data_IF_369753299388
#
_entry.id   IF_369753299388
#
_cell.length_a   1.000
_cell.length_b   1.000
_cell.length_c   1.000
_cell.angle_alpha   90.00
_cell.angle_beta   90.00
_cell.angle_gamma   90.00
#
_symmetry.space_group_name_H-M   'P 1'
#
loop_
_entity.id
_entity.type
_entity.pdbx_description
1 polymer ?
#
# COMPACT_ATOMS: atom_id res chain seq x y z
N UNK A 1 20.81 -12.88 -9.61
CA UNK A 1 19.10 -13.77 -9.89
C UNK A 1 18.63 -14.74 -8.48
N UNK A 2 19.66 -15.23 -7.80
CA UNK A 2 18.24 -15.49 -7.04
C UNK A 2 17.93 -14.98 -5.21
N UNK A 3 18.41 -13.59 -5.64
CA UNK A 3 17.79 -12.47 -3.73
C UNK A 3 16.97 -12.19 -5.06
N UNK A 4 16.63 -11.64 -6.49
CA UNK A 4 14.99 -10.96 -6.65
C UNK A 4 13.56 -12.29 -7.08
N UNK A 5 14.12 -13.65 -6.64
CA UNK A 5 13.91 -14.41 -7.01
C UNK A 5 12.93 -14.37 -5.28
N UNK A 6 13.87 -14.38 -4.42
CA UNK A 6 12.93 -14.81 -3.20
C UNK A 6 12.39 -13.50 -2.61
N UNK A 7 12.50 -11.99 -3.26
CA UNK A 7 11.85 -11.13 -3.12
C UNK A 7 10.57 -11.22 -4.29
N UNK A 8 10.64 -11.75 -5.12
CA UNK A 8 9.01 -12.15 -5.90
C UNK A 8 8.19 -12.86 -4.94
N UNK A 9 8.77 -14.30 -4.45
CA UNK A 9 7.98 -15.13 -3.07
C UNK A 9 7.60 -14.50 -2.32
N UNK A 10 7.95 -13.35 -1.43
CA UNK A 10 8.22 -12.85 0.02
C UNK A 10 6.56 -12.12 -0.74
N UNK A 11 6.96 -11.26 -1.51
CA UNK A 11 5.79 -10.09 -2.45
C UNK A 11 4.74 -10.80 -2.68
N UNK A 12 4.62 -12.00 -3.27
CA UNK A 12 3.45 -12.84 -3.43
C UNK A 12 2.81 -13.82 -2.37
N UNK A 13 3.48 -13.52 -1.29
CA UNK A 13 3.24 -14.47 -0.01
C UNK A 13 2.33 -13.51 0.91
N UNK A 14 3.45 -12.40 0.71
CA UNK A 14 2.37 -11.47 1.81
C UNK A 14 1.73 -10.32 1.18
N UNK A 15 1.27 -10.68 0.05
CA UNK A 15 0.12 -9.75 -0.92
C UNK A 15 -0.90 -10.10 -0.52
N UNK A 16 -1.61 -11.44 0.37
CA UNK A 16 -3.28 -11.07 0.91
C UNK A 16 -2.87 -10.20 2.50
N UNK A 17 -2.05 -11.53 3.05
CA UNK A 17 -1.80 -11.42 4.26
C UNK A 17 -1.19 -10.24 5.14
N UNK A 18 -1.35 -8.69 4.46
CA UNK A 18 -1.29 -8.00 4.81
C UNK A 18 -2.25 -6.97 5.01
N UNK A 19 -3.81 -7.27 4.95
CA UNK A 19 -5.41 -6.84 5.27
C UNK A 19 -5.48 -7.42 5.85
N UNK A 20 -4.66 -8.76 6.50
CA UNK A 20 -5.42 -10.04 6.81
C UNK A 20 -6.47 -10.52 6.78
N UNK A 21 -7.67 -10.82 7.63
CA UNK A 21 -8.92 -11.53 6.95
C UNK A 21 -9.44 -10.44 6.45
N UNK A 22 -9.51 -9.59 6.08
CA UNK A 22 -10.74 -8.75 5.36
C UNK A 22 -11.84 -8.81 5.16
N UNK A 23 -12.28 -8.97 4.11
CA UNK A 23 -13.89 -9.54 4.05
C UNK A 23 -14.18 -10.41 4.95
N UNK A 24 -13.15 -11.49 4.96
CA UNK A 24 -13.41 -13.22 5.22
C UNK A 24 -14.03 -12.81 6.68
N UNK A 25 -13.58 -11.85 7.58
CA UNK A 25 -13.40 -11.94 8.82
C UNK A 25 -15.19 -11.57 9.56
N UNK A 26 -16.15 -10.67 8.89
CA UNK A 26 -16.70 -10.15 8.65
C UNK A 26 -17.93 -11.17 8.66
N UNK A 27 -17.65 -12.04 7.69
CA UNK A 27 -18.41 -14.04 7.20
C UNK A 27 -18.59 -14.48 8.30
N UNK A 28 -17.03 -14.96 9.06
CA UNK A 28 -16.82 -15.70 9.74
C UNK A 28 -17.73 -15.09 11.15
N UNK A 29 -17.64 -13.87 11.57
CA UNK A 29 -18.62 -13.60 12.78
C UNK A 29 -19.20 -13.35 12.66
N UNK A 30 -20.51 -13.20 11.83
CA UNK A 30 -21.38 -13.53 10.93
C UNK A 30 -21.83 -15.03 11.61
N UNK A 31 -20.97 -15.80 11.00
CA UNK A 31 -21.73 -16.89 10.94
C UNK A 31 -21.35 -17.60 12.27
N UNK A 32 -20.54 -17.62 12.83
CA UNK A 32 -19.96 -18.12 14.17
C UNK A 32 -20.23 -17.63 15.67
N UNK A 33 -20.19 -16.12 15.17
CA UNK A 33 -20.78 -15.49 16.57
C UNK A 33 -21.82 -14.53 16.71
N UNK A 34 -22.74 -14.93 15.95
CA UNK A 34 -23.87 -14.12 15.72
C UNK A 34 -23.78 -12.53 15.62
N UNK A 35 -22.19 -11.89 14.76
CA UNK A 35 -22.00 -10.51 15.39
C UNK A 35 -22.52 -10.00 13.83
N UNK A 36 -23.28 -8.55 14.04
CA UNK A 36 -24.33 -7.98 13.75
C UNK A 36 -23.18 -7.35 12.99
N UNK A 37 -23.72 -6.63 11.62
CA UNK A 37 -22.52 -5.77 10.67
C UNK A 37 -22.17 -4.40 11.47
N UNK A 38 -22.66 -4.11 12.15
CA UNK A 38 -22.23 -2.88 13.15
C UNK A 38 -21.12 -3.17 14.37
N UNK A 39 -21.68 -4.20 14.63
CA UNK A 39 -20.39 -4.65 15.46
C UNK A 39 -19.32 -4.99 15.08
N UNK A 40 -19.55 -5.75 13.41
CA UNK A 40 -18.17 -6.22 12.89
C UNK A 40 -17.65 -4.50 12.51
N UNK A 41 -18.20 -4.12 11.74
CA UNK A 41 -17.59 -2.02 11.42
C UNK A 41 -16.94 -2.01 12.42
N UNK A 42 -17.67 -1.60 13.60
CA UNK A 42 -16.85 -0.67 14.20
C UNK A 42 -15.75 -1.44 15.14
N UNK A 43 -15.50 -3.07 15.51
CA UNK A 43 -14.09 -3.39 15.49
C UNK A 43 -13.00 -2.74 14.61
N UNK A 44 -13.32 -3.40 13.32
CA UNK A 44 -12.66 -2.75 12.31
C UNK A 44 -12.35 -1.58 11.96
N UNK A 45 -13.19 -0.63 12.47
CA UNK A 45 -12.49 0.52 12.57
C UNK A 45 -11.62 0.74 13.79
N UNK A 46 -12.06 0.20 14.76
CA UNK A 46 -11.05 0.43 15.68
C UNK A 46 -9.53 0.01 15.55
N UNK A 47 -9.57 -1.07 15.11
CA UNK A 47 -8.43 -2.02 14.49
C UNK A 47 -7.36 -1.02 13.39
N UNK A 48 -8.17 -0.60 12.52
CA UNK A 48 -7.82 -0.07 11.62
C UNK A 48 -7.23 1.75 12.10
N UNK A 49 -7.82 2.66 13.33
CA UNK A 49 -7.63 3.53 13.73
C UNK A 49 -5.75 3.00 14.49
N UNK A 50 -5.66 2.26 15.64
CA UNK A 50 -4.84 1.77 15.96
C UNK A 50 -3.65 0.93 14.82
N UNK A 51 -4.06 0.56 13.68
CA UNK A 51 -3.25 0.53 12.43
C UNK A 51 -2.28 1.80 11.93
N UNK A 52 -3.37 2.94 12.05
CA UNK A 52 -2.46 4.37 11.68
C UNK A 52 -1.88 5.07 12.75
N UNK A 53 -2.06 4.89 14.25
CA UNK A 53 -1.17 5.23 15.04
C UNK A 53 0.33 4.17 14.99
N UNK A 54 0.39 3.23 14.76
CA UNK A 54 1.62 2.11 14.86
C UNK A 54 2.17 2.39 13.36
N UNK A 55 1.73 2.97 12.15
CA UNK A 55 2.63 2.74 11.11
C UNK A 55 3.86 3.64 11.61
N UNK A 56 3.99 4.34 11.95
CA UNK A 56 4.68 5.70 12.26
C UNK A 56 5.81 5.28 13.08
N UNK A 57 5.30 4.79 14.18
CA UNK A 57 6.80 3.65 14.79
C UNK A 57 7.11 2.19 14.34
N UNK A 58 6.12 1.30 13.47
CA UNK A 58 6.78 0.57 13.20
C UNK A 58 8.06 0.91 11.60
N UNK A 59 7.60 1.72 11.10
CA UNK A 59 8.92 2.42 10.14
C UNK A 59 10.34 2.87 10.75
N UNK A 60 9.82 3.11 12.35
CA UNK A 60 11.37 3.52 12.95
C UNK A 60 11.93 2.46 13.40
N UNK A 61 10.90 1.46 13.78
CA UNK A 61 11.74 0.15 14.22
C UNK A 61 12.26 -0.89 13.19
N UNK A 62 11.66 -0.59 11.99
CA UNK A 62 13.00 -0.43 10.76
C UNK A 62 14.01 -0.24 10.64
N UNK A 63 13.89 1.31 10.61
CA UNK A 63 15.15 1.38 10.40
C UNK A 63 16.56 1.66 11.36
N UNK A 64 15.53 1.66 13.06
CA UNK A 64 16.30 1.11 14.35
C UNK A 64 16.90 0.00 14.43
N UNK A 65 16.66 -1.23 13.91
CA UNK A 65 17.04 -2.90 13.96
C UNK A 65 17.73 -2.98 12.99
N UNK A 66 17.66 -2.99 11.47
CA UNK A 66 18.40 -2.54 10.25
C UNK A 66 18.40 -3.95 10.25
N UNK A 67 17.11 -5.22 10.48
CA UNK A 67 17.20 -6.70 10.28
C UNK A 67 15.67 -7.01 9.16
N UNK A 68 16.00 -6.30 8.32
CA UNK A 68 14.87 -6.36 7.87
C UNK A 68 13.82 -8.03 7.26
N UNK A 69 14.69 -9.11 6.91
CA UNK A 69 14.25 -10.58 7.62
C UNK A 69 13.36 -10.83 8.22
N UNK A 70 14.52 -10.57 9.57
CA UNK A 70 13.56 -11.21 10.69
C UNK A 70 12.84 -10.34 11.18
N UNK A 71 12.71 -8.85 10.96
CA UNK A 71 11.19 -7.87 10.92
C UNK A 71 9.77 -8.46 10.52
N UNK A 72 10.42 -9.17 8.80
CA UNK A 72 9.28 -9.66 8.13
C UNK A 72 9.22 -10.92 9.05
N UNK A 73 9.52 -11.95 9.09
CA UNK A 73 9.20 -13.15 9.78
C UNK A 73 8.92 -13.06 10.92
N UNK A 74 8.99 -12.30 11.89
CA UNK A 74 8.71 -11.32 12.85
C UNK A 74 6.85 -11.31 12.83
N UNK A 75 6.69 -10.17 11.58
CA UNK A 75 5.47 -9.77 11.39
C UNK A 75 4.41 -10.82 10.54
N UNK A 76 4.92 -11.80 9.72
CA UNK A 76 4.41 -12.65 9.51
C UNK A 76 3.96 -13.51 10.53
N UNK A 77 4.80 -13.87 11.54
CA UNK A 77 4.34 -14.74 12.99
C UNK A 77 3.05 -13.73 13.49
N UNK A 78 3.23 -12.00 14.02
CA UNK A 78 2.22 -11.47 14.23
C UNK A 78 1.00 -11.57 13.30
N UNK A 79 1.02 -11.80 12.11
CA UNK A 79 -0.26 -11.44 11.64
C UNK A 79 -1.02 -13.58 12.17
N UNK A 80 -0.10 -14.73 11.61
CA UNK A 80 -0.28 -15.62 11.34
C UNK A 80 -1.34 -15.59 13.21
N UNK A 81 -0.34 -15.57 14.13
CA UNK A 81 -1.31 -15.23 15.57
C UNK A 81 -2.59 -14.82 15.67
N UNK A 82 -2.38 -13.43 15.30
CA UNK A 82 -3.78 -13.05 15.50
C UNK A 82 -5.16 -13.51 14.57
N UNK A 83 -4.79 -13.90 13.00
CA UNK A 83 -5.37 -14.55 12.36
C UNK A 83 -5.78 -15.81 13.38
N UNK A 84 -5.35 -16.90 13.87
CA UNK A 84 -5.65 -18.07 14.26
C UNK A 84 -6.09 -17.36 16.04
N UNK A 85 -5.46 -16.66 16.76
CA UNK A 85 -6.64 -16.00 17.27
C UNK A 85 -7.76 -15.98 17.47
N UNK A 86 -8.39 -15.33 16.21
CA UNK A 86 -9.58 -15.14 16.24
C UNK A 86 -10.61 -16.69 16.27
N UNK A 87 -10.22 -17.81 15.57
CA UNK A 87 -10.96 -18.59 15.49
C UNK A 87 -11.50 -19.23 17.11
N UNK A 88 -10.97 -18.96 17.93
CA UNK A 88 -11.65 -19.68 19.33
C UNK A 88 -12.38 -18.21 20.04
N UNK A 89 -11.70 -16.70 19.44
CA UNK A 89 -12.42 -15.46 19.80
C UNK A 89 -14.29 -15.31 19.70
N UNK A 90 -14.61 -15.71 20.46
CA UNK A 90 -16.26 -14.84 20.43
C UNK A 90 -16.67 -13.69 21.64
N UNK A 91 -16.06 -12.84 22.58
CA UNK A 91 -16.08 -11.95 22.66
C UNK A 91 -15.55 -10.57 21.88
N UNK A 92 -16.03 -9.43 21.83
CA UNK A 92 -15.21 -8.38 21.75
C UNK A 92 -13.69 -7.98 21.60
N UNK A 93 -13.34 -7.41 23.21
CA UNK A 93 -12.34 -7.56 23.72
C UNK A 93 -11.53 -8.38 22.78
N UNK A 94 -11.60 -9.80 22.70
CA UNK A 94 -10.68 -11.42 22.36
C UNK A 94 -10.34 -10.87 20.61
N UNK A 95 -11.77 -10.84 20.04
CA UNK A 95 -11.69 -10.18 18.34
C UNK A 95 -10.78 -9.21 18.24
N UNK A 96 -10.84 -7.66 19.02
CA UNK A 96 -9.92 -6.75 19.03
C UNK A 96 -8.60 -6.83 19.33
N UNK A 97 -8.08 -7.81 20.23
CA UNK A 97 -6.92 -7.59 20.71
C UNK A 97 -6.17 -8.74 19.24
N UNK A 98 -7.02 -9.87 19.02
CA UNK A 98 -6.51 -10.51 17.80
C UNK A 98 -6.53 -10.13 16.23
N UNK A 99 -7.28 -9.02 16.20
CA UNK A 99 -6.54 -7.97 14.98
C UNK A 99 -5.92 -7.21 15.19
N UNK A 100 -5.70 -6.69 16.26
CA UNK A 100 -4.36 -5.72 16.50
C UNK A 100 -3.16 -6.05 16.63
N UNK A 101 -2.90 -7.44 16.53
CA UNK A 101 -1.83 -8.13 16.96
C UNK A 101 -1.71 -8.60 15.34
N UNK A 102 -2.49 -8.97 14.28
CA UNK A 102 -2.31 -9.38 13.36
C UNK A 102 -2.39 -7.93 12.23
N UNK A 103 -2.85 -6.78 12.91
CA UNK A 103 -3.04 -4.98 12.20
C UNK A 103 -1.34 -4.93 12.58
N UNK A 104 -0.85 -5.05 13.73
CA UNK A 104 1.02 -4.83 14.08
C UNK A 104 1.75 -5.20 13.04
N UNK A 105 1.52 -6.52 12.98
CA UNK A 105 2.70 -7.68 11.49
C UNK A 105 2.33 -6.85 10.49
N UNK A 106 0.73 -6.38 10.14
CA UNK A 106 0.86 -5.74 8.61
C UNK A 106 1.17 -4.50 8.46
N UNK A 107 1.22 -3.37 9.35
CA UNK A 107 1.98 -2.38 9.28
C UNK A 107 3.06 -1.99 9.03
N UNK A 108 3.95 -3.33 9.98
CA UNK A 108 5.47 -3.21 9.84
C UNK A 108 6.00 -4.21 8.29
N UNK A 109 5.15 -4.90 7.84
CA UNK A 109 5.59 -5.40 6.61
C UNK A 109 5.74 -4.59 5.36
N UNK A 110 5.18 -3.36 4.74
CA UNK A 110 5.67 -2.46 4.20
C UNK A 110 7.16 -1.63 4.29
N UNK A 111 7.01 -1.71 5.21
CA UNK A 111 8.70 -0.81 5.48
C UNK A 111 9.76 -2.11 5.50
N UNK A 112 9.55 -3.12 6.20
CA UNK A 112 10.65 -3.86 6.34
C UNK A 112 11.07 -4.49 4.57
N UNK A 113 9.74 -5.01 3.72
CA UNK A 113 10.36 -5.47 2.52
C UNK A 113 11.22 -3.98 1.71
N UNK A 114 10.58 -3.09 2.30
CA UNK A 114 11.23 -1.94 1.02
C UNK A 114 12.30 -1.90 2.00
N UNK A 115 12.77 -1.58 2.54
CA UNK A 115 14.03 -1.86 3.26
C UNK A 115 15.33 -3.12 3.38
N UNK A 116 14.56 -4.33 3.00
CA UNK A 116 15.06 -5.04 1.98
C UNK A 116 15.68 -5.18 0.61
N UNK A 117 14.60 -4.82 0.25
CA UNK A 117 14.74 -4.48 -1.43
C UNK A 117 15.85 -3.41 -1.66
N UNK A 118 15.75 -2.55 -0.99
CA UNK A 118 16.62 -1.63 -1.11
C UNK A 118 18.10 -1.73 -0.89
N UNK A 119 18.34 -2.56 0.34
CA UNK A 119 19.74 -3.25 0.61
C UNK A 119 19.67 -4.34 -0.16
N UNK A 120 19.06 -5.25 -1.29
CA UNK A 120 19.46 -6.19 -2.61
C UNK A 120 19.83 -5.40 -3.54
N UNK A 121 18.59 -4.43 -4.12
CA UNK A 121 18.83 -4.08 -5.27
C UNK A 121 19.77 -2.62 -5.46
N UNK A 122 19.77 -1.85 -4.04
CA UNK A 122 20.18 -0.64 -4.37
C UNK A 122 19.08 0.60 -5.22
N UNK A 123 19.17 2.14 -4.74
CA UNK A 123 18.72 2.97 -5.02
C UNK A 123 18.31 3.22 -6.86
N UNK A 124 19.17 2.88 -6.84
CA UNK A 124 19.05 2.97 -8.86
C UNK A 124 18.35 1.87 -9.66
N UNK A 125 18.14 0.58 -8.88
CA UNK A 125 17.49 -0.39 -9.32
C UNK A 125 16.16 -0.71 -8.70
N UNK A 126 15.99 0.30 -7.65
CA UNK A 126 14.99 0.55 -6.43
C UNK A 126 13.38 0.69 -7.52
N UNK A 127 13.23 1.47 -7.87
CA UNK A 127 12.17 1.58 -8.96
C UNK A 127 11.46 0.65 -9.74
N UNK A 128 12.60 -0.27 -10.96
CA UNK A 128 12.13 -1.27 -11.37
C UNK A 128 11.72 -2.69 -10.79
N UNK A 129 12.77 -2.55 -9.50
CA UNK A 129 12.08 -3.69 -8.81
C UNK A 129 10.89 -3.57 -7.72
N UNK A 130 10.85 -2.16 -7.42
CA UNK A 130 9.73 -2.16 -6.50
C UNK A 130 7.97 -2.71 -7.55
N UNK A 131 8.18 -1.71 -8.71
CA UNK A 131 7.47 -2.30 -10.13
C UNK A 131 7.00 -4.02 -10.03
N UNK A 132 7.83 -4.72 -9.68
CA UNK A 132 7.99 -5.81 -9.77
C UNK A 132 7.46 -6.39 -8.40
N UNK A 133 8.11 -5.93 -7.27
CA UNK A 133 7.16 -6.31 -5.78
C UNK A 133 6.01 -6.15 -5.82
N UNK A 134 5.46 -5.01 -6.14
CA UNK A 134 4.08 -4.31 -6.25
C UNK A 134 3.49 -5.63 -7.58
N UNK A 135 3.39 -6.07 -8.66
CA UNK A 135 2.72 -7.03 -9.32
C UNK A 135 3.07 -8.16 -8.59
N UNK A 136 3.73 -8.73 -8.15
CA UNK A 136 3.75 -10.54 -7.37
C UNK A 136 2.67 -9.86 -6.48
N UNK A 137 2.94 -8.81 -5.85
CA UNK A 137 2.31 -8.70 -4.60
C UNK A 137 0.48 -8.79 -5.45
N UNK A 138 0.09 -8.34 -6.18
CA UNK A 138 -1.22 -7.73 -6.66
C UNK A 138 -1.32 -9.88 -7.25
N UNK A 139 -0.53 -10.52 -7.73
CA UNK A 139 -0.29 -11.67 -7.97
C UNK A 139 -0.76 -12.71 -7.01
N UNK A 140 -0.11 -12.31 -5.73
CA UNK A 140 -0.52 -13.16 -4.76
C UNK A 140 -1.99 -12.83 -4.07
N UNK A 141 -2.37 -11.52 -4.15
CA UNK A 141 -4.01 -11.45 -3.40
C UNK A 141 -4.87 -12.21 -4.85
N UNK A 142 -4.65 -12.02 -5.65
CA UNK A 142 -5.45 -12.79 -6.85
C UNK A 142 -5.68 -14.54 -6.68
N UNK A 143 -4.33 -15.36 -6.11
CA UNK A 143 -4.50 -16.28 -5.70
C UNK A 143 -4.68 -16.59 -4.96
N UNK A 144 -4.58 -15.60 -3.81
CA UNK A 144 -5.18 -16.28 -2.41
C UNK A 144 -6.70 -15.59 -2.52
N UNK A 145 -7.28 -14.81 -2.89
CA UNK A 145 -8.64 -14.81 -2.98
C UNK A 145 -9.77 -16.46 -3.58
N UNK A 146 -8.90 -16.30 -5.21
CA UNK A 146 -9.37 -17.68 -5.90
C UNK A 146 -9.19 -18.79 -5.12
N UNK A 147 -8.24 -19.25 -4.38
CA UNK A 147 -8.10 -20.46 -3.47
C UNK A 147 -9.01 -19.59 -2.19
N UNK A 148 -9.44 -19.08 -1.51
CA UNK A 148 -10.48 -18.90 -0.68
C UNK A 148 -11.95 -19.31 -1.25
N UNK A 149 -11.80 -18.35 -2.49
CA UNK A 149 -13.55 -18.76 -3.30
C UNK A 149 -13.80 -19.83 -3.38
N UNK A 150 -13.19 -20.87 -4.20
CA UNK A 150 -12.88 -22.06 -4.62
C UNK A 150 -13.10 -22.91 -3.70
N UNK A 151 -12.18 -23.12 -2.09
CA UNK A 151 -12.27 -23.53 -0.91
C UNK A 151 -13.20 -23.12 -0.45
N UNK A 152 -14.11 -22.16 -0.38
CA UNK A 152 -15.38 -22.23 0.69
C UNK A 152 -16.48 -22.81 0.06
N UNK A 153 -16.56 -23.49 -0.91
CA UNK A 153 -17.95 -24.13 -1.61
C UNK A 153 -17.58 -25.28 -1.35
N UNK A 154 -16.31 -25.93 -0.65
CA UNK A 154 -15.90 -27.36 -0.09
C UNK A 154 -15.87 -27.13 1.41
N UNK A 155 -15.07 -26.09 1.78
CA UNK A 155 -14.36 -26.46 3.33
C UNK A 155 -15.38 -25.24 4.06
N UNK A 156 -16.26 -24.48 3.28
CA UNK A 156 -16.95 -23.33 4.55
C UNK A 156 -15.67 -22.30 4.45
N UNK A 157 -16.36 -21.21 5.17
CA UNK A 157 -15.45 -19.84 5.57
C UNK A 157 -14.18 -20.12 6.41
N UNK A 158 -13.90 -21.31 6.79
CA UNK A 158 -12.58 -22.04 7.99
C UNK A 158 -11.63 -21.47 6.46
N UNK A 159 -11.26 -22.41 5.39
CA UNK A 159 -10.57 -21.82 4.32
C UNK A 159 -9.92 -20.39 4.16
N UNK A 160 -10.18 -19.21 4.78
CA UNK A 160 -9.79 -18.35 4.51
C UNK A 160 -8.23 -18.51 5.50
N UNK A 161 -8.73 -18.85 6.70
CA UNK A 161 -7.70 -18.81 7.87
C UNK A 161 -6.41 -19.87 7.60
N UNK A 162 -6.55 -21.33 6.72
CA UNK A 162 -5.79 -21.38 5.97
C UNK A 162 -4.78 -21.72 5.48
N UNK A 163 -5.31 -20.69 4.22
CA UNK A 163 -4.98 -20.14 2.94
C UNK A 163 -3.95 -19.23 3.53
N UNK A 164 -4.35 -17.87 3.79
CA UNK A 164 -3.57 -16.90 5.10
C UNK A 164 -3.00 -17.33 6.11
N UNK A 165 -2.79 -18.49 6.41
CA UNK A 165 -1.39 -19.09 7.85
C UNK A 165 -1.14 -20.26 6.66
N UNK A 166 -1.40 -20.55 5.71
CA UNK A 166 -0.47 -21.10 4.61
C UNK A 166 0.59 -20.32 3.75
N UNK A 167 0.35 -19.22 3.29
CA UNK A 167 1.01 -18.03 2.65
C UNK A 167 1.46 -17.51 3.81
N UNK A 168 1.43 -17.05 5.23
CA UNK A 168 2.36 -16.56 6.32
C UNK A 168 3.58 -17.80 6.43
N UNK A 169 3.57 -18.92 6.62
CA UNK A 169 4.18 -19.74 6.85
C UNK A 169 5.28 -19.63 5.43
N UNK A 170 4.58 -20.01 4.00
CA UNK A 170 5.06 -19.75 2.93
C UNK A 170 6.37 -18.30 2.73
N UNK A 171 5.82 -17.21 3.51
CA UNK A 171 6.53 -15.78 3.56
C UNK A 171 7.56 -15.87 4.40
N UNK A 172 6.88 -16.49 5.67
CA UNK A 172 8.65 -16.45 6.76
C UNK A 172 9.07 -17.81 6.07
N UNK A 173 9.41 -18.42 5.55
CA UNK A 173 9.82 -19.46 4.93
C UNK A 173 10.78 -18.99 3.75
N UNK A 174 10.21 -18.19 2.40
CA UNK A 174 10.38 -17.30 1.55
C UNK A 174 11.55 -15.87 2.32
N UNK A 175 11.25 -15.56 3.40
CA UNK A 175 11.95 -14.47 3.56
C UNK A 175 13.54 -15.33 4.26
N UNK A 176 13.04 -16.31 5.10
CA UNK A 176 14.17 -16.71 6.23
C UNK A 176 15.54 -17.44 4.77
N UNK A 177 15.10 -18.02 4.33
CA UNK A 177 15.66 -18.59 2.83
C UNK A 177 16.59 -17.55 2.09
N UNK A 178 15.96 -16.18 1.74
CA UNK A 178 16.78 -14.99 1.38
C UNK A 178 18.54 -15.07 2.04
N UNK A 179 19.33 -14.93 0.70
CA UNK A 179 20.57 -14.97 1.53
C UNK A 179 21.35 -13.93 2.19
N UNK A 180 22.00 -13.78 3.08
CA UNK A 180 21.96 -12.80 3.99
C UNK A 180 23.21 -12.00 3.24
N UNK A 181 24.39 -12.26 2.47
CA UNK A 181 25.02 -11.95 1.87
C UNK A 181 24.71 -11.37 0.74
N UNK A 182 23.35 -11.24 0.05
CA UNK A 182 22.46 -10.41 -0.49
C UNK A 182 21.90 -9.10 -0.11
N UNK A 183 22.15 -8.66 1.16
CA UNK A 183 21.60 -7.50 1.84
C UNK A 183 22.71 -6.93 2.36
N UNK A 184 23.20 -5.61 2.12
CA UNK A 184 23.86 -4.14 2.75
C UNK A 184 22.81 -3.47 3.48
N UNK A 185 23.26 -3.43 4.54
CA UNK A 185 22.18 -2.39 5.66
C UNK A 185 22.98 -0.89 5.14
N UNK A 186 23.66 -0.68 4.92
CA UNK A 186 24.41 0.35 4.49
C UNK A 186 24.02 1.40 3.35
N UNK A 187 23.78 0.39 2.01
CA UNK A 187 23.36 0.36 0.87
C UNK A 187 21.56 0.74 1.25
N UNK A 188 21.13 0.22 1.91
CA UNK A 188 19.44 0.52 2.13
C UNK A 188 19.62 1.92 2.69
N UNK A 189 20.22 2.59 3.29
CA UNK A 189 20.46 3.69 4.08
C UNK A 189 21.18 4.95 3.23
N UNK A 190 21.71 4.19 2.00
CA UNK A 190 22.12 4.87 0.99
C UNK A 190 23.36 6.07 1.64
N UNK A 191 24.28 4.85 2.59
CA UNK A 191 25.50 5.17 3.11
C UNK A 191 26.35 4.26 2.80
N UNK A 192 27.95 5.13 2.06
CA UNK A 192 28.79 4.54 1.63
C UNK A 192 29.20 3.19 1.67
N UNK A 193 29.73 2.12 0.85
CA UNK A 193 29.27 1.15 1.40
C UNK A 193 30.90 0.60 1.66
N UNK A 194 31.55 1.08 0.92
CA UNK A 194 33.77 0.87 0.83
C UNK A 194 34.17 1.31 2.01
N UNK A 195 33.39 2.33 2.94
CA UNK A 195 33.82 3.18 3.84
C UNK A 195 32.92 2.98 5.56
N UNK A 196 33.39 2.02 6.42
CA UNK A 196 33.42 2.03 7.23
C UNK A 196 32.74 2.76 8.71
N UNK A 197 33.87 3.67 8.32
CA UNK A 197 34.05 5.00 9.38
C UNK A 197 33.20 5.90 8.71
N UNK A 198 32.74 6.08 7.00
CA UNK A 198 31.32 7.26 7.24
C UNK A 198 30.14 6.54 7.63
N UNK A 199 29.92 6.78 8.82
CA UNK A 199 28.84 7.11 9.57
C UNK A 199 27.93 8.40 10.04
N UNK A 200 27.55 8.46 8.89
CA UNK A 200 26.46 10.02 8.86
C UNK A 200 25.66 10.05 9.66
N UNK A 201 25.71 10.90 10.88
CA UNK A 201 24.52 11.05 12.16
C UNK A 201 23.40 10.83 10.89
N UNK A 202 22.28 9.75 11.65
CA UNK A 202 20.87 10.11 11.21
C UNK A 202 20.50 11.26 11.62
N UNK A 203 19.08 11.02 10.03
CA UNK A 203 18.55 12.22 10.26
C UNK A 203 17.46 11.92 11.88
N UNK A 204 17.67 13.26 12.82
CA UNK A 204 16.08 13.27 13.75
C UNK A 204 15.00 13.14 12.92
N UNK A 205 13.87 12.36 13.57
CA UNK A 205 12.48 12.08 13.22
C UNK A 205 11.90 13.31 12.43
N UNK A 206 11.74 14.31 13.71
CA UNK A 206 11.64 15.29 13.74
C UNK A 206 12.05 16.20 12.76
N UNK A 207 13.56 16.32 11.97
CA UNK A 207 13.91 16.47 10.68
C UNK A 207 12.85 16.04 9.39
N UNK A 208 13.04 14.65 9.92
CA UNK A 208 12.13 13.97 8.32
C UNK A 208 11.02 14.56 8.28
N UNK A 209 9.95 14.42 9.56
CA UNK A 209 8.87 15.29 9.27
C UNK A 209 8.81 16.58 9.27
N UNK A 210 9.50 17.51 9.38
CA UNK A 210 9.48 18.68 9.24
C UNK A 210 9.93 19.15 7.42
N UNK A 211 10.17 17.82 6.70
CA UNK A 211 10.51 17.63 5.58
C UNK A 211 8.98 17.98 4.47
N UNK A 212 9.16 19.38 4.31
CA UNK A 212 7.86 20.41 3.26
C UNK A 212 7.50 19.39 2.03
N UNK A 213 8.46 18.19 2.17
CA UNK A 213 8.10 17.70 0.21
C UNK A 213 7.57 16.51 0.78
N UNK A 214 7.94 15.98 1.84
CA UNK A 214 7.35 14.74 2.30
C UNK A 214 5.94 15.22 2.79
N UNK A 215 5.67 15.80 3.53
CA UNK A 215 4.13 16.03 4.35
C UNK A 215 3.41 16.75 3.28
N UNK A 216 3.72 17.47 1.74
CA UNK A 216 3.21 17.89 0.57
C UNK A 216 2.76 15.97 0.01
N UNK A 217 3.50 15.52 -0.05
CA UNK A 217 3.29 14.42 -0.70
C UNK A 217 2.26 13.25 0.41
N UNK A 218 2.18 13.29 1.35
CA UNK A 218 1.76 12.97 2.66
C UNK A 218 -0.07 13.07 2.75
N UNK A 219 -0.30 15.13 2.36
CA UNK A 219 -0.96 15.51 2.79
C UNK A 219 -1.89 15.10 0.98
N UNK A 220 -0.83 14.91 -0.08
CA UNK A 220 -1.95 14.53 -1.32
C UNK A 220 -2.74 13.40 -1.19
N UNK A 221 -1.56 12.23 -0.65
CA UNK A 221 -1.73 10.87 -0.35
C UNK A 221 -3.26 10.51 0.33
N UNK A 222 -3.06 11.55 1.22
CA UNK A 222 -4.33 11.40 2.05
C UNK A 222 -5.99 11.90 1.53
N UNK A 223 -5.57 13.39 0.61
CA UNK A 223 -6.87 13.61 -0.05
C UNK A 223 -7.41 12.56 -1.52
N UNK A 224 -5.73 12.04 -2.07
CA UNK A 224 -6.16 10.40 -3.18
C UNK A 224 -7.49 9.81 -2.49
N UNK A 225 -6.55 9.37 -1.49
CA UNK A 225 -7.43 8.10 -0.69
C UNK A 225 -8.80 8.63 -0.02
N UNK A 226 -9.39 9.64 0.35
CA UNK A 226 -10.46 10.66 0.94
C UNK A 226 -10.86 10.17 -0.26
N UNK A 227 -10.82 10.12 -1.60
CA UNK A 227 -11.55 10.41 -3.00
C UNK A 227 -11.95 8.49 -3.47
N UNK A 228 -10.94 7.70 -2.92
CA UNK A 228 -10.66 6.84 -3.55
C UNK A 228 -11.06 5.50 -2.36
N UNK A 229 -11.42 5.82 -1.51
CA UNK A 229 -11.18 4.70 -0.23
C UNK A 229 -12.64 4.21 -0.16
N UNK A 230 -13.45 5.05 -0.36
CA UNK A 230 -15.11 4.60 -0.52
C UNK A 230 -15.55 4.09 -1.35
N UNK A 231 -14.93 4.77 -2.72
CA UNK A 231 -15.98 5.03 -4.07
C UNK A 231 -15.88 3.35 -4.30
N UNK A 232 -15.20 2.32 -4.19
CA UNK A 232 -15.96 0.85 -4.33
C UNK A 232 -17.63 0.86 -3.30
N UNK A 233 -17.17 1.39 -1.96
CA UNK A 233 -18.18 0.79 -1.39
C UNK A 233 -19.39 1.49 -1.61
N UNK A 234 -19.32 2.70 -2.10
CA UNK A 234 -20.60 3.04 -2.92
C UNK A 234 -20.89 3.19 -3.79
N UNK A 235 -20.11 2.49 -4.60
CA UNK A 235 -20.58 1.75 -6.17
C UNK A 235 -21.61 0.51 -5.81
N UNK A 236 -21.02 -0.34 -4.52
CA UNK A 236 -21.75 -1.03 -4.48
C UNK A 236 -22.89 -1.05 -3.44
N UNK A 237 -23.23 -0.01 -3.15
CA UNK A 237 -24.46 0.61 -2.73
C UNK A 237 -25.43 0.97 -3.78
N UNK A 238 -24.76 1.73 -4.79
CA UNK A 238 -25.89 2.48 -5.57
C UNK A 238 -26.18 0.72 -6.79
N UNK A 239 -25.60 0.00 -6.70
CA UNK A 239 -25.61 -1.48 -7.22
C UNK A 239 -27.03 -1.99 -6.69
N UNK A 240 -26.72 -1.92 -5.34
CA UNK A 240 -27.95 -2.28 -4.29
C UNK A 240 -28.99 -1.94 -4.78
N UNK A 241 -28.94 -0.37 -4.37
CA UNK A 241 -30.26 0.62 -5.31
C UNK A 241 -30.73 0.30 -6.25
N UNK A 242 -30.38 0.03 -7.39
CA UNK A 242 -30.63 -0.43 -8.76
C UNK A 242 -30.90 -1.55 -8.74
N UNK A 243 -31.10 -2.62 -7.91
CA UNK A 243 -31.30 -4.35 -7.56
C UNK A 243 -30.21 -5.26 -8.36
N UNK A 244 -29.64 -4.67 -8.50
CA UNK A 244 -28.24 -5.57 -9.30
C UNK A 244 -27.74 -6.23 -8.19
N UNK A 245 -27.28 -7.29 -8.71
CA UNK A 245 -26.66 -8.58 -7.52
C UNK A 245 -25.07 -7.81 -7.57
N UNK A 246 -25.07 -6.84 -6.21
CA UNK A 246 -24.00 -5.90 -6.02
C UNK A 246 -22.89 -6.70 -5.26
N UNK A 247 -23.41 -8.33 -4.70
CA UNK A 247 -22.23 -8.93 -4.43
C UNK A 247 -21.11 -9.34 -5.48
N UNK A 248 -21.81 -10.08 -6.48
CA UNK A 248 -21.38 -10.52 -7.77
C UNK A 248 -20.05 -9.07 -8.43
N UNK A 249 -20.72 -8.42 -8.77
CA UNK A 249 -20.31 -7.28 -9.35
C UNK A 249 -19.25 -6.79 -8.70
N UNK A 250 -18.96 -6.47 -7.23
CA UNK A 250 -18.16 -5.78 -6.36
C UNK A 250 -16.99 -6.46 -6.45
N UNK A 251 -17.46 -8.11 -6.54
CA UNK A 251 -16.32 -8.97 -6.45
C UNK A 251 -15.25 -9.20 -7.89
N UNK A 252 -16.29 -8.93 -9.01
CA UNK A 252 -15.72 -8.70 -10.26
C UNK A 252 -14.37 -7.39 -10.67
N UNK A 253 -15.75 -6.35 -9.79
CA UNK A 253 -14.52 -5.07 -9.36
C UNK A 253 -13.22 -5.45 -9.00
N UNK A 254 -13.04 -5.51 -8.19
CA UNK A 254 -12.08 -6.25 -7.67
C UNK A 254 -11.18 -6.68 -7.99
N UNK A 255 -11.92 -7.91 -8.99
CA UNK A 255 -10.99 -8.84 -9.52
C UNK A 255 -10.13 -7.86 -10.84
N UNK A 256 -10.87 -7.28 -11.56
CA UNK A 256 -10.50 -6.17 -12.72
C UNK A 256 -9.36 -5.17 -12.67
N UNK A 257 -9.89 -4.52 -11.00
CA UNK A 257 -8.68 -3.90 -10.30
C UNK A 257 -7.39 -4.39 -10.25
N UNK A 258 -7.60 -5.91 -9.49
CA UNK A 258 -6.03 -6.43 -9.59
C UNK A 258 -5.27 -6.78 -10.41
N UNK A 259 -6.18 -7.34 -11.61
CA UNK A 259 -5.58 -7.80 -12.82
C UNK A 259 -4.76 -6.85 -13.87
N UNK A 260 -5.28 -5.22 -13.25
CA UNK A 260 -5.16 -4.38 -14.08
C UNK A 260 -3.38 -3.75 -13.46
N UNK A 261 -3.67 -3.50 -11.82
CA UNK A 261 -2.46 -3.32 -11.36
C UNK A 261 -1.69 -4.43 -11.35
N UNK A 262 -1.05 -5.10 -11.84
CA UNK A 262 -0.04 -6.24 -12.21
C UNK A 262 0.57 -5.50 -13.45
N UNK A 263 0.30 -5.09 -14.67
CA UNK A 263 0.79 -4.88 -15.60
C UNK A 263 1.18 -3.29 -15.23
N UNK A 264 0.22 -2.33 -14.74
CA UNK A 264 0.21 -1.26 -14.63
C UNK A 264 1.89 -0.97 -13.42
N UNK A 265 2.08 -1.58 -12.27
CA UNK A 265 2.89 -1.79 -11.62
C UNK A 265 4.33 -1.96 -12.20
N UNK A 266 4.47 -2.65 -12.94
CA UNK A 266 5.58 -3.17 -14.08
C UNK A 266 5.76 -2.20 -14.72
N UNK A 267 4.93 -1.38 -15.81
CA UNK A 267 5.35 -0.45 -16.49
C UNK A 267 5.61 0.88 -15.62
N UNK A 268 4.83 1.10 -14.40
CA UNK A 268 5.48 2.21 -13.33
C UNK A 268 6.93 2.27 -12.66
N UNK A 269 7.04 0.95 -12.64
CA UNK A 269 8.11 0.97 -11.99
C UNK A 269 9.35 1.10 -13.32
N UNK A 270 9.17 0.93 -14.37
CA UNK A 270 10.19 1.10 -15.02
C UNK A 270 9.80 2.65 -16.16
N UNK A 271 8.86 2.76 -15.61
CA UNK A 271 8.57 4.40 -15.91
C UNK A 271 9.12 5.27 -15.51
N UNK A 272 9.20 4.55 -13.92
CA UNK A 272 9.45 5.93 -13.01
C UNK A 272 11.32 6.38 -13.06
N UNK A 273 11.63 5.51 -13.74
CA UNK A 273 13.20 5.89 -14.39
C UNK A 273 13.49 6.83 -15.67
N UNK A 274 12.36 6.28 -16.37
CA UNK A 274 12.39 7.47 -17.99
C UNK A 274 12.04 8.62 -17.69
N UNK A 275 10.43 8.63 -17.47
CA UNK A 275 9.88 9.85 -17.24
C UNK A 275 9.65 10.89 -16.33
N UNK A 276 10.29 10.17 -15.22
CA UNK A 276 10.24 10.94 -13.66
C UNK A 276 8.85 10.86 -12.76
N UNK A 277 9.37 10.51 -11.42
CA UNK A 277 8.60 10.13 -10.64
C UNK A 277 7.19 10.96 -10.16
N UNK A 278 7.30 12.45 -11.03
CA UNK A 278 6.02 13.35 -10.50
C UNK A 278 5.29 13.18 -11.33
N UNK A 279 5.79 12.82 -12.65
CA UNK A 279 4.49 12.68 -14.29
C UNK A 279 3.65 11.20 -13.33
N UNK A 280 4.23 10.36 -13.30
CA UNK A 280 3.21 9.20 -12.90
C UNK A 280 2.52 9.80 -11.17
N UNK A 281 3.43 10.16 -10.30
CA UNK A 281 1.90 10.55 -9.65
C UNK A 281 0.75 11.66 -10.36
N UNK A 282 1.29 12.23 -10.75
CA UNK A 282 0.14 13.87 -11.45
C UNK A 282 -0.96 12.61 -11.96
N UNK A 283 -0.18 11.67 -12.71
CA UNK A 283 -0.94 10.91 -13.63
C UNK A 283 -1.85 9.88 -12.96
N UNK A 284 -1.64 9.30 -11.64
CA UNK A 284 -2.46 8.43 -11.06
C UNK A 284 -3.63 9.51 -10.57
N UNK A 285 -3.37 10.71 -9.81
CA UNK A 285 -4.08 11.98 -9.16
C UNK A 285 -5.14 12.07 -10.26
N UNK A 286 -5.02 12.59 -11.29
CA UNK A 286 -5.56 13.05 -12.73
C UNK A 286 -6.36 12.04 -13.04
N UNK A 287 -6.35 10.72 -12.72
CA UNK A 287 -7.16 9.32 -13.08
C UNK A 287 -8.17 9.48 -12.08
N UNK A 288 -8.29 9.81 -11.02
CA UNK A 288 -9.42 9.87 -9.81
C UNK A 288 -10.46 10.56 -10.23
N UNK A 289 -10.27 11.87 -10.52
CA UNK A 289 -11.68 12.68 -10.86
C UNK A 289 -12.03 12.21 -11.88
N UNK A 290 -11.88 11.13 -13.05
CA UNK A 290 -11.85 10.34 -14.15
C UNK A 290 -12.74 9.64 -13.84
N UNK A 291 -12.26 8.69 -13.26
CA UNK A 291 -13.07 7.45 -12.38
C UNK A 291 -14.31 7.98 -11.79
N UNK A 292 -14.10 8.96 -10.86
CA UNK A 292 -15.53 9.54 -10.32
C UNK A 292 -16.34 10.01 -11.14
N UNK A 293 -16.30 10.51 -12.17
CA UNK A 293 -16.99 11.38 -13.96
C UNK A 293 -17.47 9.63 -13.76
N UNK A 294 -16.92 8.17 -14.64
CA UNK A 294 -17.58 7.21 -15.30
C UNK A 294 -18.47 6.86 -13.72
N UNK A 295 -18.11 6.48 -12.62
CA UNK A 295 -18.83 6.28 -11.72
C UNK A 295 -20.09 7.33 -11.33
N UNK A 296 -20.64 8.46 -11.33
CA UNK A 296 -20.98 9.24 -11.70
C UNK A 296 -22.36 9.36 -12.51
N UNK A 297 -21.91 8.99 -13.79
CA UNK A 297 -22.96 9.02 -14.92
C UNK A 297 -23.15 7.90 -16.40
N UNK A 298 -22.47 7.30 -15.31
CA UNK A 298 -22.70 5.12 -15.88
C UNK A 298 -23.35 4.57 -14.80
N UNK A 299 -24.50 4.00 -15.05
CA UNK A 299 -25.58 3.08 -14.50
C UNK A 299 -25.60 1.56 -14.66
N UNK A 300 -24.76 1.39 -15.54
CA UNK A 300 -24.82 -0.34 -16.21
C UNK A 300 -23.69 -1.07 -15.26
N UNK A 301 -23.61 -2.11 -14.65
CA UNK A 301 -22.80 -2.76 -14.29
C UNK A 301 -21.51 -2.97 -15.21
N UNK A 302 -21.78 -3.88 -15.90
CA UNK A 302 -20.61 -3.78 -16.94
C UNK A 302 -20.06 -2.73 -17.60
N UNK A 303 -20.35 -1.75 -18.12
CA UNK A 303 -19.51 -0.21 -17.63
C UNK A 303 -19.14 0.34 -17.10
N UNK A 304 -19.20 0.10 -15.98
CA UNK A 304 -19.01 0.54 -14.73
C UNK A 304 -17.55 -0.10 -14.26
N UNK A 305 -16.94 -1.05 -14.63
CA UNK A 305 -15.98 -2.10 -15.33
C UNK A 305 -14.67 -1.01 -15.68
N UNK A 306 -15.14 0.02 -16.26
CA UNK A 306 -14.28 0.94 -17.11
C UNK A 306 -13.48 1.74 -15.62
N UNK A 307 -14.29 2.18 -14.85
CA UNK A 307 -13.93 3.11 -13.80
C UNK A 307 -12.92 2.07 -13.01
N UNK A 308 -13.35 0.79 -12.54
CA UNK A 308 -12.39 -0.62 -11.82
C UNK A 308 -11.27 -0.43 -13.04
N UNK A 309 -11.00 -0.66 -14.25
CA UNK A 309 -9.55 -0.32 -14.97
C UNK A 309 -8.97 1.34 -14.23
N UNK A 310 -9.82 2.28 -14.24
CA UNK A 310 -8.94 3.21 -13.75
C UNK A 310 -8.78 3.16 -12.19
N UNK A 311 -9.39 3.09 -11.65
CA UNK A 311 -8.60 2.13 -10.05
C UNK A 311 -7.58 1.17 -10.36
N UNK A 312 -7.45 0.74 -11.30
CA UNK A 312 -5.92 -0.29 -11.41
C UNK A 312 -5.10 0.16 -11.56
N UNK A 313 -5.36 1.56 -12.67
CA UNK A 313 -4.42 2.46 -13.26
C UNK A 313 -3.65 3.38 -11.73
N UNK A 314 -4.91 3.91 -11.34
CA UNK A 314 -4.55 5.14 -10.23
C UNK A 314 -3.81 4.17 -8.95
N UNK A 315 -4.17 3.28 -8.96
CA UNK A 315 -3.77 2.34 -7.53
C UNK A 315 -2.88 1.20 -7.22
N UNK A 316 -2.36 0.97 -8.64
CA UNK A 316 -0.76 0.52 -9.33
C UNK A 316 0.26 1.53 -9.69
N UNK A 317 0.13 2.42 -10.00
CA UNK A 317 0.72 3.65 -10.22
C UNK A 317 1.42 3.86 -8.43
N UNK A 318 0.51 4.21 -8.06
CA UNK A 318 0.35 5.04 -6.11
C UNK A 318 1.72 3.82 -5.67
N UNK A 319 1.37 2.11 -5.46
CA UNK A 319 1.66 1.47 -4.80
C UNK A 319 3.10 1.71 -5.14
N UNK A 320 3.47 1.79 -6.24
CA UNK A 320 5.40 1.53 -6.83
C UNK A 320 5.77 3.27 -6.44
N UNK A 321 5.14 4.23 -7.20
CA UNK A 321 5.43 5.92 -7.00
C UNK A 321 5.70 5.89 -5.48
N UNK A 322 4.73 5.75 -4.53
CA UNK A 322 5.37 6.34 -2.85
C UNK A 322 6.58 5.89 -2.32
N UNK A 323 6.17 5.00 -2.23
CA UNK A 323 7.84 3.97 -1.60
C UNK A 323 9.20 4.86 -2.64
N UNK A 324 9.34 4.46 -3.97
CA UNK A 324 10.07 5.22 -4.69
C UNK A 324 10.53 6.77 -4.53
N UNK A 325 9.64 7.53 -4.16
CA UNK A 325 9.68 9.11 -4.31
C UNK A 325 9.81 9.41 -2.47
N UNK A 326 9.76 8.72 -1.96
CA UNK A 326 10.03 8.52 0.02
C UNK A 326 11.14 8.21 -0.09
N UNK A 327 11.70 7.24 -0.56
CA UNK A 327 13.37 6.35 -0.19
C UNK A 327 14.39 8.02 -1.30
N UNK A 328 13.71 8.30 -2.38
CA UNK A 328 14.27 9.83 -2.59
C UNK A 328 14.38 11.00 -1.82
N UNK A 329 13.27 11.34 -1.68
CA UNK A 329 13.09 12.45 -0.53
C UNK A 329 13.92 12.34 1.04
N UNK A 330 14.10 10.57 1.79
CA UNK A 330 14.80 10.69 2.38
C UNK A 330 16.09 9.76 2.17
N UNK A 331 16.85 9.71 1.20
CA UNK A 331 17.85 9.37 0.66
C UNK A 331 18.78 9.73 1.96
N UNK A 332 20.08 8.69 2.12
CA UNK A 332 21.18 9.32 3.25
C UNK A 332 20.97 9.36 4.74
N UNK A 333 19.35 9.44 4.80
CA UNK A 333 19.04 10.10 6.28
C UNK A 333 19.09 9.14 7.17
N UNK A 334 19.11 8.06 6.84
CA UNK A 334 18.69 6.77 7.34
C UNK A 334 17.37 6.33 8.15
N UNK A 335 16.49 7.24 7.91
CA UNK A 335 15.04 7.60 8.57
C UNK A 335 14.20 6.99 6.93
N UNK A 336 14.39 6.26 6.36
CA UNK A 336 13.71 6.34 4.83
C UNK A 336 11.57 5.19 5.21
N UNK A 337 12.11 4.57 6.04
CA UNK A 337 11.41 3.72 6.73
C UNK A 337 10.28 4.41 7.59
N UNK A 338 10.99 5.24 8.71
CA UNK A 338 9.90 6.37 9.68
C UNK A 338 9.19 6.99 8.40
N UNK A 339 9.72 7.83 7.21
CA UNK A 339 9.43 8.40 6.56
C UNK A 339 7.62 7.92 5.95
N UNK A 340 7.90 6.37 5.50
CA UNK A 340 7.49 5.55 4.29
C UNK A 340 5.66 5.58 5.48
N UNK A 341 6.10 5.08 6.86
CA UNK A 341 5.26 4.90 7.92
C UNK A 341 4.32 5.96 8.21
N UNK A 342 5.25 7.26 7.99
CA UNK A 342 4.40 8.47 8.55
C UNK A 342 3.32 8.88 7.71
N UNK A 343 4.04 8.69 5.97
CA UNK A 343 3.13 9.33 5.27
C UNK A 343 1.63 7.87 4.94
N UNK A 344 2.53 6.71 5.24
CA UNK A 344 0.98 5.73 5.35
C UNK A 344 0.12 6.00 6.00
N UNK A 345 0.38 6.44 7.22
CA UNK A 345 -0.30 7.11 8.65
C UNK A 345 -1.12 8.10 7.89
N UNK A 346 -0.78 9.16 7.43
CA UNK A 346 -1.38 10.52 7.10
C UNK A 346 -2.37 9.81 5.48
N UNK A 347 -1.84 8.90 4.67
CA UNK A 347 -2.73 8.31 3.99
C UNK A 347 -3.70 7.59 4.55
N UNK A 348 -3.69 7.27 5.44
CA UNK A 348 -4.46 5.97 5.76
C UNK A 348 -5.73 6.57 6.87
N UNK A 349 -5.38 8.36 7.10
CA UNK A 349 -6.30 9.23 7.35
C UNK A 349 -7.30 9.29 6.57
N UNK A 350 -6.78 9.71 5.46
CA UNK A 350 -7.92 10.01 4.29
C UNK A 350 -8.82 8.68 3.62
N UNK A 351 -7.97 7.19 3.50
CA UNK A 351 -8.79 6.15 3.88
C UNK A 351 -9.95 6.01 5.06
N UNK A 352 -9.50 6.44 6.03
CA UNK A 352 -10.82 5.81 7.06
C UNK A 352 -11.78 6.92 7.12
N UNK A 353 -11.72 8.20 6.59
CA UNK A 353 -12.52 9.25 6.13
C UNK A 353 -14.01 8.93 5.61
N UNK A 354 -13.13 8.63 4.19
CA UNK A 354 -13.58 8.24 2.95
C UNK A 354 -15.00 7.73 2.77
N UNK A 355 -15.07 6.36 3.53
CA UNK A 355 -16.43 5.95 3.49
C UNK A 355 -17.71 6.96 4.07
N UNK A 356 -17.31 7.76 5.33
CA UNK A 356 -17.94 8.59 5.76
C UNK A 356 -17.95 9.75 4.80
N UNK A 357 -17.11 10.51 4.53
CA UNK A 357 -16.99 11.49 3.47
C UNK A 357 -18.55 11.28 2.18
N UNK A 358 -17.60 9.89 1.52
CA UNK A 358 -19.12 9.42 0.64
C UNK A 358 -20.61 9.18 0.62
N UNK A 359 -20.81 8.63 2.03
CA UNK A 359 -21.84 8.63 2.52
C UNK A 359 -22.58 9.75 2.91
N UNK A 360 -22.16 10.84 3.59
CA UNK A 360 -22.48 11.95 3.88
C UNK A 360 -22.73 13.19 2.41
N UNK A 361 -21.83 12.45 1.42
CA UNK A 361 -21.84 13.40 0.07
C UNK A 361 -23.52 12.59 -0.57
N UNK A 362 -23.57 11.53 -0.39
CA UNK A 362 -24.80 10.45 -0.77
C UNK A 362 -25.69 11.37 -0.23
N UNK A 363 -26.04 11.25 0.40
CA UNK A 363 -27.30 11.74 1.35
C UNK A 363 -27.54 13.12 1.18
N UNK A 364 -27.29 13.89 0.32
CA UNK A 364 -27.14 15.72 0.27
C UNK A 364 -26.65 15.49 -1.02
N UNK A 365 -26.18 14.89 -1.83
CA UNK A 365 -26.14 15.31 -3.37
C UNK A 365 -26.67 13.70 -4.01
N UNK A 366 -27.00 12.93 -3.74
CA UNK A 366 -27.52 12.01 -4.30
C UNK A 366 -26.82 11.29 -5.31
N UNK A 367 -26.52 9.91 -5.89
CA UNK A 367 -25.57 9.11 -6.03
C UNK A 367 -24.71 9.79 -6.99
N UNK A 368 -25.04 10.13 -8.02
CA UNK A 368 -23.45 11.30 -9.39
C UNK A 368 -22.92 12.22 -8.60
N UNK A 369 -23.85 13.37 -7.84
CA UNK A 369 -23.08 14.27 -6.46
C UNK A 369 -21.98 13.28 -5.78
N UNK A 370 -22.44 12.36 -5.39
CA UNK A 370 -21.78 11.61 -4.20
C UNK A 370 -20.50 11.67 -4.68
N UNK A 371 -20.27 10.69 -6.30
CA UNK A 371 -19.12 10.27 -6.69
C UNK A 371 -18.07 11.44 -7.00
N UNK A 372 -18.99 12.52 -7.65
CA UNK A 372 -18.06 13.78 -8.17
C UNK A 372 -17.60 14.68 -6.82
N UNK A 373 -18.14 14.38 -5.97
CA UNK A 373 -17.41 15.15 -4.45
C UNK A 373 -16.36 14.27 -4.11
N UNK A 374 -16.09 13.22 -4.00
CA UNK A 374 -15.24 11.89 -4.17
C UNK A 374 -14.23 12.28 -4.94
N UNK A 375 -14.58 12.18 -6.19
CA UNK A 375 -13.38 13.21 -7.03
C UNK A 375 -12.59 14.57 -6.91
N UNK A 376 -13.66 15.13 -6.03
CA UNK A 376 -12.85 16.71 -5.71
C UNK A 376 -11.71 16.62 -4.98
N UNK A 377 -11.47 15.69 -4.06
CA UNK A 377 -10.05 15.92 -2.84
C UNK A 377 -9.14 15.60 -3.90
N UNK A 378 -8.96 14.67 -5.17
CA UNK A 378 -7.81 13.91 -6.06
C UNK A 378 -7.24 15.69 -6.76
N UNK A 379 -8.16 16.52 -7.44
CA UNK A 379 -7.72 17.71 -7.92
C UNK A 379 -7.15 18.35 -7.27
N UNK A 380 -7.88 18.67 -5.71
CA UNK A 380 -6.95 19.45 -4.95
C UNK A 380 -5.50 19.27 -4.85
N UNK A 381 -5.64 16.86 -3.94
CA UNK A 381 -3.91 16.93 -3.97
C UNK A 381 -3.42 17.08 -5.88
N UNK A 382 -4.24 16.99 -6.85
CA UNK A 382 -3.26 17.18 -8.33
C UNK A 382 -2.57 19.02 -8.16
N UNK A 383 -3.48 19.93 -7.99
CA UNK A 383 -2.93 21.05 -7.59
C UNK A 383 -1.67 21.21 -6.83
N UNK A 384 -1.46 20.66 -5.51
CA UNK A 384 -0.76 20.63 -4.28
C UNK A 384 0.61 20.15 -5.00
N UNK A 385 0.67 18.99 -5.92
CA UNK A 385 1.54 18.26 -6.23
C UNK A 385 2.03 18.65 -7.68
N UNK A 386 1.11 20.20 -8.55
CA UNK A 386 1.97 20.99 -9.19
C UNK A 386 2.35 22.08 -9.02
N UNK A 387 2.08 22.22 -7.92
CA UNK A 387 2.51 23.57 -7.20
C UNK A 387 3.62 23.38 -6.16
N UNK A 388 3.97 22.59 -5.86
CA UNK A 388 4.88 21.92 -5.03
C UNK A 388 5.74 21.18 -6.05
N UNK A 389 7.07 21.37 -6.36
CA UNK A 389 8.08 20.34 -6.34
C UNK A 389 8.53 19.82 -5.99
N UNK A 390 7.65 18.35 -5.77
CA UNK A 390 8.36 17.36 -4.36
C UNK A 390 8.99 16.16 -5.08
N UNK A 391 8.95 16.32 -6.70
CA UNK A 391 10.01 15.66 -6.94
C UNK A 391 11.15 16.13 -7.78
N UNK A 392 11.54 17.39 -7.49
CA UNK A 392 13.06 17.91 -8.11
C UNK A 392 13.54 16.89 -7.89
N UNK A 393 14.57 16.35 -8.82
CA UNK A 393 15.82 15.43 -8.50
C UNK A 393 16.76 16.11 -8.28
N UNK A 394 17.87 15.70 -7.18
CA UNK A 394 18.89 16.32 -6.84
C UNK A 394 20.10 16.23 -7.77
N UNK A 395 19.67 14.80 -8.72
CA UNK A 395 20.77 14.60 -9.39
C UNK A 395 21.21 14.91 -10.40
N UNK A 396 19.89 15.47 -11.41
CA UNK A 396 20.50 15.96 -12.80
C UNK A 396 20.82 17.45 -12.69
N UNK A 397 20.69 18.63 -11.46
CA UNK A 397 21.42 19.56 -11.44
C UNK A 397 22.69 19.83 -11.02
N UNK A 398 22.69 18.40 -10.09
CA UNK A 398 24.39 18.34 -9.75
C UNK A 398 25.42 17.73 -10.79
N UNK A 399 24.81 16.45 -11.70
CA UNK A 399 25.18 15.87 -12.13
C UNK A 399 25.95 16.91 -13.92
N UNK A 400 24.83 18.13 -14.20
CA UNK A 400 25.46 18.87 -15.05
C UNK A 400 26.21 19.86 -14.63
N UNK A 401 26.20 20.57 -13.12
CA UNK A 401 26.86 21.77 -13.25
C UNK A 401 28.37 20.53 -13.06
N UNK A 402 28.30 19.25 -12.77
CA UNK A 402 29.84 18.63 -12.58
C UNK A 402 30.17 18.39 -13.82
N UNK A 403 29.10 17.90 -15.21
CA UNK A 403 29.64 17.84 -15.99
C UNK A 403 30.09 19.09 -17.10
N UNK A 404 29.26 20.17 -16.64
CA UNK A 404 29.94 21.46 -16.77
C UNK A 404 31.17 22.11 -16.50
N UNK A 405 31.02 21.79 -14.63
CA UNK A 405 32.82 22.11 -14.52
C UNK A 405 33.83 21.40 -14.92
N UNK A 406 33.63 19.85 -15.34
CA UNK A 406 34.42 19.11 -15.75
C UNK A 406 34.95 19.07 -17.05
N UNK A 407 34.18 20.13 -18.14
CA UNK A 407 34.28 20.44 -19.02
C UNK A 407 35.11 21.50 -19.46
N UNK A 408 34.99 22.49 -18.76
CA UNK A 408 35.87 23.51 -17.92
C UNK A 408 37.58 23.30 -17.51
N UNK A 409 38.12 23.03 -18.68
CA UNK A 409 39.51 22.76 -18.08
C UNK A 409 39.98 24.30 -18.57
N UNK A 410 40.74 24.89 -18.32
CA UNK A 410 41.60 26.17 -19.06
C UNK A 410 42.88 25.45 -19.59
N UNK A 411 42.85 26.10 -20.54
CA UNK A 411 44.17 26.31 -21.66
C UNK A 411 45.35 26.65 -21.17
#
# INVERSE_FOLDING_TARGET
>A
MLATTHLALINVFTGDIQGGLGPFLGTWLAQTGGWSPARVGFVTTLVGVGALFLSGPAGALVDRIGRPRLLIAAACVAILAGTLLILPAKSFPAVFAAQMVAAAGGVLLLPAITELTLGIVGKDRFPKQQGRNQAYNHLGILIAAGLISFGTAYFGAAVAFWVLGAMAVLAIVATLTTPGHCYNGRRAVGWKEDDPDDKPERATTRSVLSNRKLMVLAVALALFNLGNGGMLTLLGQKLVAAGSDATAWTARYVMVAQLVMIPVALFAGSLADKRGRRKLLLVALAVLPVRAALSAFIDDPLWLISAEILDGVASGIVGVAVPVVVADLTWGSGRTQTALGTVNAVQGIGGALSAWYGGLAQSVLGWSGSFLALGAPALIALALVIWLDTTSEPGRRTQRRERLAASWKPA
#
